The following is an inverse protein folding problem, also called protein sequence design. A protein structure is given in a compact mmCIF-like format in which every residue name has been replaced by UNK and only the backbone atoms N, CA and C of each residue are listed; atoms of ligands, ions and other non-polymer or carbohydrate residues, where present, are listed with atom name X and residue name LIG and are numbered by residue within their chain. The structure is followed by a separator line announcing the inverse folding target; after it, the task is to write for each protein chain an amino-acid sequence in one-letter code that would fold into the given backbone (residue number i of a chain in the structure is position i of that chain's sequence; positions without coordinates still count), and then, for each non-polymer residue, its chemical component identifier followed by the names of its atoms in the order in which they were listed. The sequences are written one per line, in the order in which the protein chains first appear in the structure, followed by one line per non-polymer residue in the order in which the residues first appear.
data_IF_384070736326
#
_entry.id   IF_384070736326
#
_cell.length_a   1.000
_cell.length_b   1.000
_cell.length_c   1.000
_cell.angle_alpha   90.00
_cell.angle_beta   90.00
_cell.angle_gamma   90.00
#
_symmetry.space_group_name_H-M   'P 1'
#
loop_
_entity.id
_entity.type
_entity.pdbx_description
1 polymer ?
#
# COMPACT_ATOMS: atom_id res chain seq x y z
N UNK A 1 -11.03 -78.10 10.31
CA UNK A 1 -10.78 -77.52 8.71
C UNK A 1 -12.07 -77.09 8.45
N UNK A 2 -11.30 -76.40 7.56
CA UNK A 2 -12.09 -74.95 6.49
C UNK A 2 -13.28 -75.59 5.34
N UNK A 3 -14.11 -73.90 5.55
CA UNK A 3 -15.06 -74.33 4.57
C UNK A 3 -16.56 -73.30 4.50
N UNK A 4 -15.90 -72.19 4.34
CA UNK A 4 -16.73 -71.31 3.86
C UNK A 4 -18.43 -71.25 3.75
N UNK A 5 -18.88 -69.85 4.68
CA UNK A 5 -20.45 -69.27 3.65
C UNK A 5 -20.39 -68.06 2.83
N UNK A 6 -20.72 -68.49 2.06
CA UNK A 6 -21.54 -67.65 1.03
C UNK A 6 -21.86 -66.61 1.34
N UNK A 7 -21.71 -65.08 1.37
CA UNK A 7 -21.64 -63.77 1.28
C UNK A 7 -23.45 -64.11 0.71
N UNK A 8 -24.49 -63.49 1.48
CA UNK A 8 -25.87 -62.80 0.84
C UNK A 8 -25.73 -61.26 1.52
N UNK A 9 -26.24 -60.47 0.21
CA UNK A 9 -26.49 -59.48 0.03
C UNK A 9 -27.63 -58.58 0.40
N UNK A 10 -27.81 -57.45 0.68
CA UNK A 10 -29.06 -56.69 0.68
C UNK A 10 -29.51 -56.16 2.53
N UNK A 11 -29.63 -55.06 2.94
CA UNK A 11 -30.08 -53.97 2.48
C UNK A 11 -29.89 -52.73 4.00
N UNK A 12 -29.66 -51.50 3.11
CA UNK A 12 -29.56 -50.48 3.38
C UNK A 12 -30.06 -49.78 4.68
N UNK A 13 -29.50 -49.01 5.90
CA UNK A 13 -30.04 -48.52 6.84
C UNK A 13 -29.12 -47.00 7.18
N UNK A 14 -29.87 -45.50 6.83
CA UNK A 14 -30.10 -44.82 7.01
C UNK A 14 -29.30 -43.95 7.05
N UNK A 15 -28.54 -42.80 6.62
CA UNK A 15 -27.85 -41.65 6.99
C UNK A 15 -28.56 -40.70 7.90
N UNK A 16 -27.22 -40.16 9.01
CA UNK A 16 -27.40 -38.94 9.60
C UNK A 16 -26.11 -38.34 10.37
N UNK A 17 -25.18 -38.07 8.96
CA UNK A 17 -23.86 -37.11 9.19
C UNK A 17 -24.36 -35.67 9.15
N UNK A 18 -24.83 -35.12 10.29
CA UNK A 18 -25.09 -33.66 10.35
C UNK A 18 -23.72 -33.05 9.87
N UNK A 19 -23.18 -32.61 8.57
CA UNK A 19 -22.43 -31.87 8.79
C UNK A 19 -22.42 -30.05 9.61
N UNK A 20 -22.08 -29.85 10.15
CA UNK A 20 -21.58 -29.22 10.82
C UNK A 20 -20.87 -28.79 10.14
N UNK A 21 -20.63 -27.70 9.00
CA UNK A 21 -20.40 -26.68 8.05
C UNK A 21 -20.09 -25.78 9.64
N UNK A 22 -19.51 -25.71 10.41
CA UNK A 22 -19.01 -24.75 11.19
C UNK A 22 -18.49 -23.95 9.85
N UNK A 23 -18.49 -22.64 10.31
CA UNK A 23 -18.11 -21.09 9.57
C UNK A 23 -17.15 -21.00 10.01
N UNK A 24 -15.41 -21.60 9.11
CA UNK A 24 -14.32 -21.38 9.59
C UNK A 24 -14.08 -19.82 9.47
N UNK A 25 -14.18 -19.41 10.57
CA UNK A 25 -13.42 -18.21 11.06
C UNK A 25 -12.80 -17.95 10.27
N UNK A 26 -11.87 -17.58 9.32
CA UNK A 26 -10.56 -17.04 8.91
C UNK A 26 -10.18 -15.68 9.79
N UNK A 27 -10.07 -15.93 10.81
CA UNK A 27 -9.14 -14.71 11.84
C UNK A 27 -8.38 -14.31 10.53
N UNK A 28 -8.57 -12.55 10.40
CA UNK A 28 -7.51 -12.00 9.37
C UNK A 28 -6.41 -12.40 9.81
N UNK A 29 -5.61 -12.31 8.74
CA UNK A 29 -4.26 -12.72 9.12
C UNK A 29 -3.87 -11.42 9.79
N UNK A 30 -3.39 -11.11 10.98
CA UNK A 30 -2.79 -10.07 11.51
C UNK A 30 -1.68 -9.24 11.49
N UNK A 31 -0.88 -10.09 10.03
CA UNK A 31 0.78 -9.79 10.09
C UNK A 31 0.92 -9.15 9.72
N UNK A 32 1.55 -8.24 11.15
CA UNK A 32 2.62 -7.02 11.41
C UNK A 32 3.95 -7.25 11.32
N UNK A 33 4.18 -8.40 10.85
CA UNK A 33 5.87 -9.38 10.68
C UNK A 33 7.17 -8.47 10.28
N UNK A 34 6.53 -7.19 9.73
CA UNK A 34 7.42 -6.11 9.34
C UNK A 34 7.41 -5.01 10.68
N UNK A 35 7.23 -5.04 11.66
CA UNK A 35 6.87 -4.31 12.73
C UNK A 35 7.98 -4.83 13.77
N UNK A 36 8.49 -3.85 14.86
CA UNK A 36 9.64 -4.41 15.28
C UNK A 36 9.02 -5.00 16.42
N UNK A 37 9.61 -6.72 16.80
CA UNK A 37 9.01 -7.46 18.38
C UNK A 37 8.56 -6.83 19.53
N UNK A 38 7.07 -7.16 19.99
CA UNK A 38 7.02 -6.67 21.00
C UNK A 38 6.57 -4.89 20.92
N UNK A 39 6.10 -4.48 19.90
CA UNK A 39 5.95 -2.88 19.45
C UNK A 39 4.41 -2.68 20.55
N UNK A 40 4.70 -1.51 21.17
CA UNK A 40 3.77 -0.96 21.52
C UNK A 40 2.63 -0.28 20.78
N UNK A 41 3.18 0.55 19.71
CA UNK A 41 2.55 1.14 18.39
C UNK A 41 1.57 0.02 17.96
N UNK A 42 2.39 -1.13 17.86
CA UNK A 42 1.33 -2.02 17.09
C UNK A 42 0.52 -2.73 17.77
N UNK A 43 0.16 -3.21 19.07
CA UNK A 43 -0.74 -4.04 19.66
C UNK A 43 -1.53 -2.23 20.33
N UNK A 44 -1.44 -1.33 20.47
CA UNK A 44 -2.57 -0.82 20.47
C UNK A 44 -3.19 -0.20 19.07
N UNK A 45 -2.34 -0.66 18.20
CA UNK A 45 -3.35 -0.04 16.72
C UNK A 45 -4.27 -1.51 16.65
N UNK A 46 -3.61 -2.95 16.55
CA UNK A 46 -4.36 -3.80 16.59
C UNK A 46 -5.66 -3.70 17.59
N UNK A 47 -5.28 -3.63 18.94
CA UNK A 47 -6.58 -3.44 19.48
C UNK A 47 -7.75 -2.26 19.18
N UNK A 48 -7.34 -1.18 19.04
CA UNK A 48 -7.92 -0.12 18.27
C UNK A 48 -9.06 -0.53 17.41
N UNK A 49 -8.66 -1.54 16.32
CA UNK A 49 -9.33 -2.03 14.92
C UNK A 49 -9.87 -2.96 15.53
N UNK A 50 -10.14 -3.78 16.55
CA UNK A 50 -10.31 -4.75 16.79
C UNK A 50 -11.79 -4.18 17.46
N UNK A 51 -11.33 -2.99 18.55
CA UNK A 51 -12.66 -2.39 19.81
C UNK A 51 -13.41 -1.92 18.22
N UNK A 52 -12.70 -1.04 17.23
CA UNK A 52 -13.81 -0.04 16.42
C UNK A 52 -14.60 -1.31 15.76
N UNK A 53 -14.15 -2.53 15.14
CA UNK A 53 -15.02 -3.28 14.51
C UNK A 53 -15.11 -4.15 14.86
N UNK A 54 -15.95 -4.64 16.36
CA UNK A 54 -16.58 -5.15 17.11
C UNK A 54 -17.75 -4.81 17.21
N UNK A 55 -18.71 -5.50 16.37
CA UNK A 55 -20.12 -5.27 16.75
C UNK A 55 -20.96 -5.38 18.14
N UNK A 56 -20.36 -5.78 18.72
CA UNK A 56 -21.05 -5.37 20.15
C UNK A 56 -20.09 -4.25 21.19
N UNK A 57 -19.27 -3.98 20.80
CA UNK A 57 -18.50 -2.76 21.14
C UNK A 57 -19.23 -0.99 21.38
N UNK A 58 -19.10 -0.75 22.38
CA UNK A 58 -19.76 0.63 22.75
C UNK A 58 -19.27 2.16 21.44
N UNK A 59 -18.02 1.18 20.95
CA UNK A 59 -16.91 2.13 20.15
C UNK A 59 -17.00 1.23 18.97
N UNK A 60 -17.78 0.77 18.43
CA UNK A 60 -18.45 0.06 16.83
C UNK A 60 -18.17 1.14 15.96
N UNK A 61 -17.89 1.01 15.02
CA UNK A 61 -17.66 2.84 13.72
C UNK A 61 -17.97 1.30 12.82
N UNK A 62 -19.31 1.97 12.60
CA UNK A 62 -20.31 0.99 10.93
C UNK A 62 -19.24 1.07 10.03
N UNK A 63 -19.62 0.26 8.59
CA UNK A 63 -18.11 -0.16 7.62
C UNK A 63 -17.78 1.12 6.50
N UNK A 64 -19.06 2.01 6.47
CA UNK A 64 -19.13 2.88 6.04
C UNK A 64 -18.52 4.28 6.28
N UNK A 65 -17.94 4.09 7.87
CA UNK A 65 -17.21 5.19 8.24
C UNK A 65 -15.83 5.07 8.50
N UNK A 66 -15.23 3.60 8.08
CA UNK A 66 -13.91 3.38 8.66
C UNK A 66 -12.77 3.64 7.93
N UNK A 67 -13.15 4.76 7.53
CA UNK A 67 -11.72 5.62 6.50
C UNK A 67 -10.49 5.79 7.61
N UNK A 68 -9.48 5.25 6.83
CA UNK A 68 -8.02 5.67 7.46
C UNK A 68 -7.53 6.64 6.32
N UNK A 69 -6.53 7.63 7.25
CA UNK A 69 -6.31 8.67 6.10
C UNK A 69 -4.49 8.68 6.40
N UNK A 70 -3.40 8.14 5.47
CA UNK A 70 -2.26 8.37 5.45
C UNK A 70 -1.62 9.73 4.68
N UNK A 71 -0.66 10.36 5.78
CA UNK A 71 0.07 10.81 4.68
C UNK A 71 1.30 9.79 3.54
N UNK A 72 1.71 10.71 2.66
CA UNK A 72 2.53 10.21 2.00
C UNK A 72 4.00 9.88 1.84
N UNK A 73 4.76 10.46 1.31
CA UNK A 73 6.29 11.33 1.78
C UNK A 73 6.69 11.48 3.51
N UNK A 74 7.56 10.27 3.57
CA UNK A 74 8.18 9.93 5.54
C UNK A 74 7.18 9.21 6.06
N UNK A 75 6.14 8.75 5.80
CA UNK A 75 5.23 8.01 6.11
C UNK A 75 4.86 6.71 5.29
N UNK A 76 4.34 6.33 4.15
CA UNK A 76 4.76 5.86 3.06
C UNK A 76 5.38 5.04 2.78
N UNK A 77 6.29 6.21 2.71
CA UNK A 77 7.33 6.44 1.24
C UNK A 77 8.51 6.95 2.23
N UNK A 78 10.08 6.49 1.90
CA UNK A 78 11.02 7.38 2.78
C UNK A 78 10.89 8.84 1.86
N UNK A 79 11.30 9.74 2.74
CA UNK A 79 11.23 11.49 2.00
C UNK A 79 12.69 11.88 2.26
N UNK A 80 13.79 11.12 2.88
CA UNK A 80 14.61 11.46 2.67
C UNK A 80 15.85 10.91 1.93
N UNK A 81 15.86 10.19 1.43
CA UNK A 81 16.87 9.73 0.51
C UNK A 81 15.81 9.37 -1.43
N UNK A 82 16.34 9.35 -2.38
CA UNK A 82 17.02 10.67 -2.62
C UNK A 82 16.23 11.59 -2.12
N UNK A 83 14.91 12.30 -2.05
CA UNK A 83 13.83 13.20 -1.60
C UNK A 83 12.54 13.45 -1.58
N UNK A 84 11.77 14.45 -1.19
CA UNK A 84 10.62 14.06 -1.77
C UNK A 84 10.05 13.50 -3.10
N UNK A 85 8.55 13.12 -3.38
CA UNK A 85 8.39 12.07 -4.17
C UNK A 85 8.23 12.97 -5.40
N UNK A 86 7.56 14.07 -5.00
CA UNK A 86 7.23 14.69 -6.34
C UNK A 86 8.35 15.42 -7.09
N UNK A 87 9.38 15.84 -6.37
CA UNK A 87 10.99 15.77 -6.83
C UNK A 87 11.76 15.06 -7.28
N UNK A 88 11.57 13.59 -6.84
CA UNK A 88 12.03 12.67 -7.53
C UNK A 88 11.18 12.21 -8.77
N UNK A 89 9.71 12.67 -8.46
CA UNK A 89 9.09 12.67 -10.23
C UNK A 89 9.21 13.14 -10.94
N UNK A 90 9.63 14.77 -10.85
CA UNK A 90 10.01 15.73 -11.63
C UNK A 90 11.26 15.49 -12.16
N UNK A 91 12.14 15.02 -11.20
CA UNK A 91 13.61 14.69 -11.99
C UNK A 91 13.62 13.19 -12.92
N UNK A 92 12.72 12.35 -12.63
CA UNK A 92 12.42 11.12 -13.97
C UNK A 92 12.06 11.98 -15.22
N UNK A 93 10.96 12.21 -15.08
CA UNK A 93 9.79 12.92 -16.00
C UNK A 93 11.24 14.00 -17.17
N UNK A 94 11.85 14.84 -16.24
CA UNK A 94 13.14 15.39 -16.99
C UNK A 94 13.92 14.82 -17.99
N UNK A 95 14.43 13.88 -16.88
CA UNK A 95 16.14 13.22 -17.16
C UNK A 95 15.67 11.91 -17.90
N UNK A 96 14.61 11.08 -17.77
CA UNK A 96 14.42 9.49 -17.88
C UNK A 96 13.38 9.24 -18.86
N UNK A 97 12.11 10.10 -18.67
CA UNK A 97 10.82 9.83 -19.35
C UNK A 97 11.24 10.08 -21.14
N UNK A 98 11.67 8.97 -21.85
CA UNK A 98 11.86 9.29 -23.36
C UNK A 98 10.78 9.62 -24.22
N UNK A 99 9.33 10.10 -23.84
CA UNK A 99 7.83 10.75 -24.35
C UNK A 99 8.21 12.11 -23.89
N UNK A 100 8.95 12.89 -23.09
CA UNK A 100 8.80 14.06 -22.80
C UNK A 100 10.26 14.67 -22.93
N UNK A 101 10.24 15.60 -24.12
CA UNK A 101 11.25 16.59 -24.71
C UNK A 101 11.30 17.95 -23.79
N UNK A 102 12.16 17.52 -22.56
CA UNK A 102 12.56 18.36 -21.67
C UNK A 102 13.89 19.46 -21.81
N UNK A 103 13.21 20.60 -21.55
CA UNK A 103 14.01 21.98 -22.37
C UNK A 103 14.98 21.58 -21.46
N UNK A 104 16.23 22.79 -21.99
CA UNK A 104 18.01 22.74 -21.64
C UNK A 104 17.84 22.88 -20.18
N UNK A 105 16.90 23.88 -19.80
CA UNK A 105 17.37 24.54 -18.66
C UNK A 105 16.51 23.72 -16.96
N UNK A 106 15.38 22.94 -17.61
CA UNK A 106 15.10 21.51 -16.70
C UNK A 106 15.78 20.96 -16.47
N UNK A 107 16.75 20.24 -17.53
CA UNK A 107 17.54 19.22 -17.61
C UNK A 107 18.97 19.32 -16.27
N UNK A 108 19.03 20.66 -16.72
CA UNK A 108 20.08 21.70 -15.87
C UNK A 108 19.89 21.52 -14.34
N UNK A 109 18.85 22.06 -13.95
CA UNK A 109 18.15 22.45 -12.53
C UNK A 109 17.78 20.46 -12.38
N UNK A 110 17.25 19.61 -13.07
CA UNK A 110 16.85 18.36 -12.42
C UNK A 110 18.66 17.70 -11.86
N UNK A 111 19.67 17.66 -12.91
CA UNK A 111 20.74 17.18 -12.56
C UNK A 111 21.78 17.82 -11.52
N UNK A 112 21.00 19.39 -11.53
CA UNK A 112 21.63 19.96 -9.78
C UNK A 112 20.60 19.27 -8.92
N UNK A 113 19.56 18.91 -8.81
CA UNK A 113 18.90 18.28 -7.58
C UNK A 113 20.10 17.23 -7.21
N UNK A 114 19.97 16.09 -8.47
CA UNK A 114 20.34 15.06 -7.99
C UNK A 114 21.74 14.76 -7.36
N UNK A 115 22.83 15.86 -8.34
CA UNK A 115 24.19 16.35 -7.35
C UNK A 115 23.75 16.89 -6.09
N UNK A 116 22.83 17.85 -5.94
CA UNK A 116 22.63 18.23 -4.42
C UNK A 116 22.18 17.01 -3.51
N UNK A 117 21.30 16.18 -4.15
CA UNK A 117 21.00 15.40 -2.86
C UNK A 117 22.00 14.55 -2.07
N UNK A 118 22.32 14.17 -3.45
CA UNK A 118 24.20 13.48 -3.08
C UNK A 118 25.41 14.06 -1.87
N UNK A 119 25.37 15.34 -2.62
CA UNK A 119 26.03 16.30 -1.43
C UNK A 119 25.88 17.11 -0.65
N UNK A 120 24.40 16.80 -0.25
CA UNK A 120 23.72 17.07 1.16
C UNK A 120 23.32 18.88 0.35
N UNK A 121 23.63 19.62 -0.55
CA UNK A 121 23.49 20.67 -1.28
C UNK A 121 23.25 21.01 -2.38
N UNK A 122 21.64 21.33 -2.13
CA UNK A 122 20.64 21.68 -3.02
C UNK A 122 21.04 23.39 -3.26
N UNK A 123 20.34 23.88 -5.00
CA UNK A 123 20.45 25.05 -5.70
C UNK A 123 20.24 25.75 -4.80
N UNK A 124 20.63 27.77 -4.10
CA UNK A 124 19.88 28.52 -4.27
C UNK A 124 17.91 28.27 -4.68
N UNK A 125 17.41 28.38 -3.77
CA UNK A 125 16.16 29.02 -4.50
C UNK A 125 15.70 27.61 -4.97
N UNK A 126 15.94 26.44 -4.47
CA UNK A 126 15.41 24.97 -5.23
C UNK A 126 14.01 24.76 -5.00
N UNK A 127 13.38 25.30 -4.20
CA UNK A 127 11.97 25.08 -4.02
C UNK A 127 11.08 25.70 -4.52
N UNK A 128 11.24 26.75 -5.04
CA UNK A 128 10.73 28.36 -5.80
C UNK A 128 10.93 27.80 -7.42
N UNK A 129 12.08 27.03 -7.85
CA UNK A 129 12.67 26.98 -8.65
C UNK A 129 12.03 25.41 -9.48
N UNK A 130 12.03 24.37 -8.02
CA UNK A 130 10.88 22.89 -8.25
C UNK A 130 9.70 23.44 -8.65
N UNK A 131 9.04 23.57 -7.70
CA UNK A 131 7.37 24.46 -7.71
C UNK A 131 7.54 24.58 -9.38
N UNK A 132 7.92 26.07 -9.86
CA UNK A 132 7.63 26.21 -11.27
C UNK A 132 8.09 25.45 -11.97
N UNK A 133 8.65 24.59 -12.51
CA UNK A 133 9.42 23.53 -13.56
C UNK A 133 8.71 22.40 -13.49
N UNK A 134 8.24 21.85 -12.40
CA UNK A 134 7.32 20.80 -12.07
C UNK A 134 5.96 21.02 -12.67
N UNK A 135 5.33 22.12 -12.34
CA UNK A 135 4.10 22.56 -12.89
C UNK A 135 4.31 22.59 -14.96
N UNK A 136 5.26 23.32 -14.98
CA UNK A 136 5.37 23.89 -16.44
C UNK A 136 5.75 22.24 -17.10
N UNK A 137 6.26 21.32 -16.27
CA UNK A 137 6.81 19.80 -17.05
C UNK A 137 5.76 19.29 -17.29
N UNK A 138 4.08 19.47 -16.71
CA UNK A 138 2.58 18.67 -16.60
C UNK A 138 2.19 19.66 -17.70
N UNK A 139 2.38 20.42 -18.01
CA UNK A 139 1.38 21.65 -18.96
C UNK A 139 0.68 21.01 -19.84
N UNK A 140 -0.68 21.04 -20.08
CA UNK A 140 -1.44 20.33 -21.34
C UNK A 140 -1.80 19.34 -21.00
N UNK A 141 -1.03 18.70 -19.58
CA UNK A 141 -1.75 17.10 -19.25
C UNK A 141 -3.23 17.68 -18.65
N UNK A 142 -4.37 16.37 -18.53
CA UNK A 142 -5.65 16.67 -18.03
C UNK A 142 -5.32 16.26 -16.43
N UNK A 143 -6.24 16.50 -15.83
CA UNK A 143 -5.90 15.09 -14.18
C UNK A 143 -5.43 14.43 -14.17
N UNK A 144 -6.73 13.44 -15.11
CA UNK A 144 -6.14 11.88 -15.08
C UNK A 144 -4.73 11.52 -16.01
N UNK A 145 -4.77 12.31 -16.79
CA UNK A 145 -3.63 11.75 -17.18
C UNK A 145 -2.23 12.46 -16.49
N UNK A 146 -2.34 13.63 -15.42
CA UNK A 146 -1.19 12.98 -14.50
C UNK A 146 -1.30 12.41 -13.56
N UNK A 147 -2.50 12.11 -12.93
CA UNK A 147 -2.84 10.89 -11.94
C UNK A 147 -2.10 9.42 -13.04
N UNK A 148 -2.64 9.28 -13.73
CA UNK A 148 -1.67 7.85 -15.08
C UNK A 148 -0.57 8.05 -14.95
N UNK A 149 0.03 9.46 -14.79
CA UNK A 149 1.34 9.42 -14.76
C UNK A 149 2.45 9.10 -13.34
N UNK A 150 1.70 9.38 -12.66
CA UNK A 150 2.25 9.16 -11.31
C UNK A 150 1.83 7.51 -10.74
N UNK A 151 1.36 6.95 -11.34
CA UNK A 151 0.95 5.50 -10.88
C UNK A 151 2.31 4.63 -11.11
#
# INVERSE_FOLDING_TARGET
MFGSLKQVTCIVGVSLSLALAGCQSTTPDQNLSYWTPQSQVAKDFVSYVNEVTDPKSEKFIPKEDRIAVFDMDGTLVGETYPSYFDWVMFTHKVLRDPNYKAPAYMKKFANQLEEGWKSGKLPKDAEKIHAKYSFESFKGMTIDEVQAYAR
#
